data_IF_935663088946
#
_entry.id   IF_935663088946
#
_cell.length_a   1.000
_cell.length_b   1.000
_cell.length_c   1.000
_cell.angle_alpha   90.00
_cell.angle_beta   90.00
_cell.angle_gamma   90.00
#
_symmetry.space_group_name_H-M   'P 1'
#
loop_
_entity.id
_entity.type
_entity.pdbx_description
1 polymer ?
#
# COMPACT_ATOMS: atom_id res chain seq x y z
N UNK A 1 18.88 15.83 4.05
CA UNK A 1 18.49 14.75 4.30
C UNK A 1 19.71 14.34 6.08
N UNK A 2 18.88 14.83 7.21
CA UNK A 2 19.45 14.59 8.37
C UNK A 2 20.13 13.05 8.34
N UNK A 3 20.84 13.12 9.32
CA UNK A 3 21.80 11.41 9.27
C UNK A 3 21.09 10.67 9.89
N UNK A 4 19.46 11.10 10.67
CA UNK A 4 18.71 9.87 11.72
C UNK A 4 17.52 9.95 10.14
N UNK A 5 17.42 10.71 9.11
CA UNK A 5 16.48 10.05 8.04
C UNK A 5 17.28 8.93 7.43
N UNK A 6 18.73 8.93 6.72
CA UNK A 6 19.44 8.01 6.25
C UNK A 6 19.49 7.13 7.29
N UNK A 7 19.73 6.44 8.37
CA UNK A 7 19.81 5.43 9.64
C UNK A 7 18.38 4.81 9.63
N UNK A 8 17.21 5.66 8.99
CA UNK A 8 15.95 5.16 8.98
C UNK A 8 15.50 4.53 7.71
N UNK A 9 15.84 5.32 6.51
CA UNK A 9 15.53 4.62 5.29
C UNK A 9 16.00 3.36 5.12
N UNK A 10 17.71 2.86 5.42
CA UNK A 10 18.47 1.82 5.25
C UNK A 10 17.37 0.72 6.53
N UNK A 11 17.07 1.16 7.65
CA UNK A 11 16.37 0.40 8.44
C UNK A 11 14.96 -0.62 7.76
N UNK A 12 14.25 0.62 7.44
CA UNK A 12 12.87 0.30 6.83
C UNK A 12 13.16 -0.56 5.43
N UNK A 13 14.55 -0.25 4.38
CA UNK A 13 14.77 -1.36 3.59
C UNK A 13 15.45 -2.46 3.57
N UNK A 14 15.87 -2.53 4.71
CA UNK A 14 16.14 -3.55 6.16
C UNK A 14 14.94 -4.51 6.17
N UNK A 15 13.90 -3.87 6.86
CA UNK A 15 12.50 -4.52 6.88
C UNK A 15 12.13 -5.34 5.76
N UNK A 16 12.16 -4.62 4.59
CA UNK A 16 11.49 -4.46 3.33
C UNK A 16 12.36 -5.95 3.33
N UNK A 17 13.67 -6.00 3.06
CA UNK A 17 14.44 -7.32 2.68
C UNK A 17 13.84 -8.38 2.95
N UNK A 18 13.52 -8.46 4.38
CA UNK A 18 13.31 -9.22 5.83
C UNK A 18 11.91 -9.47 4.81
N UNK A 19 11.11 -8.97 4.90
CA UNK A 19 9.59 -9.27 3.93
C UNK A 19 9.82 -9.88 2.68
N UNK A 20 10.78 -9.60 2.11
CA UNK A 20 10.98 -10.53 0.52
C UNK A 20 11.24 -11.60 0.64
N UNK A 21 12.19 -11.58 1.93
CA UNK A 21 12.26 -13.55 2.17
C UNK A 21 11.92 -14.24 3.07
N UNK A 22 10.76 -13.74 3.67
CA UNK A 22 9.79 -14.55 4.27
C UNK A 22 8.44 -14.12 3.42
N UNK A 23 7.94 -13.82 2.14
CA UNK A 23 7.20 -13.88 1.31
C UNK A 23 6.93 -14.95 0.17
N UNK A 24 8.41 -15.72 -0.11
CA UNK A 24 7.97 -17.12 -0.23
C UNK A 24 7.77 -18.00 0.35
N UNK A 25 7.23 -18.12 1.61
CA UNK A 25 6.74 -19.50 2.37
C UNK A 25 5.24 -19.24 2.73
N UNK A 26 4.57 -20.12 2.72
CA UNK A 26 2.85 -19.90 3.28
C UNK A 26 2.12 -18.85 3.79
N UNK A 27 0.84 -19.06 3.56
CA UNK A 27 -0.42 -18.35 3.90
C UNK A 27 -0.12 -17.30 5.21
N UNK A 28 0.26 -18.28 6.17
CA UNK A 28 0.13 -17.63 7.62
C UNK A 28 1.27 -16.62 7.63
N UNK A 29 2.42 -16.30 6.46
CA UNK A 29 3.51 -15.34 7.04
C UNK A 29 2.63 -14.16 6.13
N UNK A 30 1.51 -14.25 5.11
CA UNK A 30 1.47 -13.21 4.68
C UNK A 30 1.04 -12.09 4.89
N UNK A 31 -0.12 -12.41 6.02
CA UNK A 31 -0.71 -11.42 7.14
C UNK A 31 0.45 -10.89 7.70
N UNK A 32 1.59 -11.21 8.38
CA UNK A 32 2.47 -10.69 8.48
C UNK A 32 3.43 -9.86 7.93
N UNK A 33 3.66 -10.44 6.65
CA UNK A 33 4.41 -9.20 5.83
C UNK A 33 2.99 -8.05 5.13
N UNK A 34 2.24 -8.53 5.20
CA UNK A 34 1.48 -6.94 5.23
C UNK A 34 1.16 -6.17 5.81
N UNK A 35 1.69 -6.43 7.19
CA UNK A 35 1.68 -5.77 8.52
C UNK A 35 2.90 -4.73 8.84
N UNK A 36 4.20 -5.77 8.18
CA UNK A 36 5.47 -4.98 7.98
C UNK A 36 5.02 -3.82 6.79
N UNK A 37 4.84 -4.27 5.61
CA UNK A 37 4.61 -3.61 4.36
C UNK A 37 3.84 -2.02 5.19
N UNK A 38 2.78 -2.17 5.58
CA UNK A 38 2.19 -1.02 6.21
C UNK A 38 2.47 0.01 6.85
N UNK A 39 3.36 -0.48 7.84
CA UNK A 39 4.35 -0.20 8.45
C UNK A 39 5.08 1.05 8.18
N UNK A 40 5.95 0.17 6.84
CA UNK A 40 6.81 0.59 6.22
C UNK A 40 6.23 2.36 5.17
N UNK A 41 5.26 1.75 4.83
CA UNK A 41 4.32 2.60 4.24
C UNK A 41 3.84 3.98 5.01
N UNK A 42 3.87 3.99 6.50
CA UNK A 42 3.26 4.57 7.22
C UNK A 42 4.60 5.63 7.81
N UNK A 43 5.88 4.95 7.60
CA UNK A 43 6.94 5.42 7.91
C UNK A 43 7.62 6.56 7.22
N UNK A 44 7.22 5.91 5.79
CA UNK A 44 7.82 6.49 4.62
C UNK A 44 6.73 8.04 4.51
N UNK A 45 5.18 7.57 4.75
CA UNK A 45 4.71 8.80 4.57
C UNK A 45 4.80 10.05 5.59
N UNK A 46 5.33 9.49 6.91
CA UNK A 46 5.59 10.67 7.99
C UNK A 46 6.69 11.21 7.72
N UNK A 47 7.97 10.37 7.26
CA UNK A 47 9.60 10.87 6.91
C UNK A 47 9.44 12.02 5.42
N UNK A 48 8.60 11.87 4.65
CA UNK A 48 8.37 12.45 3.16
C UNK A 48 9.44 12.02 2.73
N UNK A 49 10.17 10.73 2.65
CA UNK A 49 11.28 10.58 2.06
C UNK A 49 10.77 9.40 0.99
N UNK A 50 12.12 10.38 -0.27
CA UNK A 50 11.60 9.31 -1.41
C UNK A 50 12.84 8.88 -1.99
N UNK A 51 13.09 7.61 -1.84
CA UNK A 51 14.26 6.42 -2.23
C UNK A 51 13.63 5.64 -3.64
N UNK A 52 14.32 5.99 -4.85
CA UNK A 52 13.51 4.98 -6.04
C UNK A 52 13.53 3.51 -6.01
N UNK A 53 14.62 2.84 -5.39
CA UNK A 53 15.04 1.65 -5.21
C UNK A 53 14.07 1.17 -4.63
N UNK A 54 13.60 1.45 -2.98
CA UNK A 54 12.77 1.26 -1.79
C UNK A 54 11.20 1.39 -2.05
N UNK A 55 11.00 1.98 -2.85
CA UNK A 55 9.61 2.10 -3.69
C UNK A 55 8.98 1.36 -5.17
N UNK A 56 10.43 0.86 -5.98
CA UNK A 56 10.19 -0.32 -6.73
C UNK A 56 9.93 -1.61 -6.06
N UNK A 57 10.60 -1.68 -5.17
CA UNK A 57 10.59 -2.82 -4.03
C UNK A 57 9.36 -3.18 -3.08
N UNK A 58 9.14 -2.04 -2.89
CA UNK A 58 7.83 -2.02 -1.87
C UNK A 58 6.67 -2.00 -2.88
N UNK A 59 6.39 -1.50 -3.77
CA UNK A 59 5.03 -1.44 -5.07
C UNK A 59 4.90 -2.94 -5.07
N UNK A 60 6.06 -3.86 -5.32
CA UNK A 60 6.09 -4.84 -5.86
C UNK A 60 5.35 -5.95 -4.74
N UNK A 61 5.76 -5.97 -3.56
CA UNK A 61 5.17 -6.49 -2.59
C UNK A 61 3.69 -5.96 -2.17
N UNK A 62 3.37 -4.55 -1.94
CA UNK A 62 1.88 -4.41 -1.79
C UNK A 62 1.35 -5.26 -2.67
N UNK A 63 1.66 -4.66 -3.70
CA UNK A 63 0.92 -5.90 -5.12
C UNK A 63 0.55 -7.41 -4.65
N UNK A 64 1.51 -7.65 -4.52
CA UNK A 64 1.89 -9.56 -3.62
C UNK A 64 0.96 -9.79 -2.81
N UNK A 65 0.67 -8.56 -1.77
CA UNK A 65 0.06 -8.57 -0.75
C UNK A 65 -1.02 -8.46 -0.72
N UNK A 66 -1.99 -7.64 -1.29
CA UNK A 66 -3.32 -6.86 -1.56
C UNK A 66 -4.25 -7.62 -0.60
N UNK A 67 -4.43 -8.84 -0.81
CA UNK A 67 -5.34 -9.21 -0.52
C UNK A 67 -5.21 -9.69 1.08
N UNK A 68 -3.95 -9.79 1.84
CA UNK A 68 -3.72 -9.70 3.21
C UNK A 68 -3.89 -7.91 3.80
N UNK A 69 -4.07 -7.08 3.15
CA UNK A 69 -4.59 -6.31 4.11
C UNK A 69 -5.80 -6.04 4.60
N UNK A 70 -5.50 -5.20 5.56
CA UNK A 70 -7.11 -4.66 6.33
C UNK A 70 -7.69 -3.50 5.79
N UNK A 71 -8.91 -3.19 5.61
CA UNK A 71 -9.52 -2.00 4.92
C UNK A 71 -8.64 -0.82 4.68
N UNK A 72 -8.08 -0.11 6.26
CA UNK A 72 -7.36 0.70 6.74
C UNK A 72 -6.13 0.62 5.88
N UNK A 73 -5.44 -0.25 6.03
CA UNK A 73 -4.18 -0.96 5.06
C UNK A 73 -4.35 0.14 3.96
N UNK A 74 -5.22 -0.80 3.00
CA UNK A 74 -5.35 -0.33 1.69
C UNK A 74 -5.67 0.99 1.60
N UNK A 75 -6.26 1.49 2.59
CA UNK A 75 -6.96 2.97 2.33
C UNK A 75 -5.33 4.11 2.86
N UNK A 76 -4.53 3.45 3.82
CA UNK A 76 -3.66 4.00 4.09
C UNK A 76 -2.24 4.17 2.42
N UNK A 77 -1.90 2.85 2.10
CA UNK A 77 -1.30 2.58 1.00
C UNK A 77 -2.43 4.02 0.41
N UNK A 78 -3.16 3.48 -0.44
CA UNK A 78 -3.95 4.55 -1.56
C UNK A 78 -4.11 6.40 -1.40
N UNK A 79 -4.12 6.78 -0.09
CA UNK A 79 -4.03 7.81 0.61
C UNK A 79 -1.70 8.44 0.40
N UNK A 80 -0.97 7.46 0.77
CA UNK A 80 -0.15 7.46 0.45
C UNK A 80 0.65 7.54 -0.84
N UNK A 81 0.05 7.05 -1.94
CA UNK A 81 0.23 7.18 -3.02
C UNK A 81 -0.02 8.60 -3.63
N UNK A 82 -1.16 8.88 -3.55
CA UNK A 82 -1.94 10.03 -3.89
C UNK A 82 -1.22 11.14 -3.33
N UNK A 83 -0.53 10.96 -2.32
CA UNK A 83 0.27 12.34 -0.92
C UNK A 83 1.47 12.71 -2.00
N UNK A 84 2.27 11.30 -2.06
CA UNK A 84 3.65 11.49 -3.08
C UNK A 84 3.34 12.14 -4.92
N UNK A 85 1.25 11.88 -5.04
CA UNK A 85 1.07 12.34 -6.59
C UNK A 85 1.71 10.96 -7.17
N UNK A 86 1.56 10.07 -7.03
CA UNK A 86 2.52 8.63 -7.68
C UNK A 86 1.08 7.77 -7.91
N UNK A 87 1.28 7.54 -9.16
CA UNK A 87 -0.06 6.43 -9.60
C UNK A 87 0.99 5.05 -10.05
N UNK A 88 0.64 4.21 -9.49
CA UNK A 88 1.20 2.65 -10.08
C UNK A 88 -0.07 1.82 -10.59
N UNK A 89 -0.37 2.07 -12.09
CA UNK A 89 -1.68 1.00 -11.95
C UNK A 89 -1.94 -0.32 -11.75
N UNK A 90 -1.13 -1.30 -11.95
CA UNK A 90 -1.42 -2.29 -11.47
C UNK A 90 -1.70 -2.58 -9.94
N UNK A 91 -1.12 -1.53 -9.10
CA UNK A 91 -1.45 -1.93 -7.71
C UNK A 91 -3.10 -1.11 -7.25
N UNK A 92 -3.18 -0.08 -8.37
CA UNK A 92 -4.67 0.51 -8.10
C UNK A 92 -5.61 -0.38 -8.59
N UNK A 93 -5.19 -1.14 -9.49
CA UNK A 93 -5.91 -1.97 -10.35
C UNK A 93 -6.37 -3.39 -9.44
N UNK A 94 -5.19 -3.77 -8.84
CA UNK A 94 -5.27 -4.75 -7.65
C UNK A 94 -6.10 -4.74 -6.78
N UNK A 95 -5.84 -3.44 -5.92
CA UNK A 95 -6.89 -2.61 -4.95
C UNK A 95 -8.62 -2.78 -5.55
N UNK A 96 -8.26 -2.24 -6.49
CA UNK A 96 -9.54 -2.12 -7.22
C UNK A 96 -10.50 -3.61 -7.48
N UNK A 97 -9.72 -4.65 -7.46
CA UNK A 97 -10.17 -6.07 -7.64
C UNK A 97 -10.49 -6.52 -6.78
N UNK A 98 -9.69 -6.14 -5.72
CA UNK A 98 -9.67 -6.97 -4.13
C UNK A 98 -11.07 -6.53 -3.46
N UNK A 99 -11.64 -4.92 -3.55
CA UNK A 99 -12.71 -4.08 -3.53
C UNK A 99 -13.70 -4.92 -3.98
N UNK A 100 -13.87 -5.14 -5.17
CA UNK A 100 -14.70 -5.63 -5.81
C UNK A 100 -15.41 -6.77 -5.50
N UNK A 101 -14.39 -7.71 -5.36
CA UNK A 101 -14.25 -9.53 -5.48
C UNK A 101 -14.75 -9.52 -3.75
N UNK A 102 -14.43 -9.05 -3.13
CA UNK A 102 -14.26 -9.23 -1.68
C UNK A 102 -14.85 -8.64 -0.42
N UNK A 103 -14.95 -7.13 -1.12
CA UNK A 103 -15.28 -6.19 -0.01
C UNK A 103 -16.65 -5.10 -0.11
N UNK A 104 -17.00 -5.21 -1.32
CA UNK A 104 -18.15 -4.82 -2.13
C UNK A 104 -19.77 -4.45 -0.42
N UNK A 105 -19.94 -5.22 0.27
CA UNK A 105 -20.82 -5.06 1.30
C UNK A 105 -20.05 -5.04 2.94
N UNK A 106 -18.48 -5.38 2.90
CA UNK A 106 -17.94 -5.20 4.18
C UNK A 106 -16.91 -4.12 4.47
N UNK A 107 -16.34 -3.22 3.41
CA UNK A 107 -15.61 -2.44 3.15
C UNK A 107 -16.21 -1.11 4.54
N UNK A 108 -15.01 -0.83 4.93
CA UNK A 108 -15.70 0.41 5.82
C UNK A 108 -15.14 1.44 5.52
N UNK A 109 -16.39 2.17 6.10
CA UNK A 109 -17.06 3.33 5.19
C UNK A 109 -15.64 4.45 5.22
N UNK A 110 -15.04 4.55 6.27
CA UNK A 110 -13.81 6.00 6.41
C UNK A 110 -13.28 5.28 5.58
N UNK A 111 -12.29 4.29 5.50
CA UNK A 111 -11.69 3.35 4.31
C UNK A 111 -12.09 4.16 3.09
N UNK A 112 -13.25 3.29 2.72
CA UNK A 112 -14.30 3.97 1.72
C UNK A 112 -13.62 5.22 1.29
N UNK A 113 -14.25 5.96 2.41
CA UNK A 113 -13.79 7.70 1.49
C UNK A 113 -12.67 7.96 1.50
N UNK A 114 -11.59 7.54 1.85
CA UNK A 114 -10.13 7.21 1.75
C UNK A 114 -9.43 6.85 0.27
N UNK A 115 -10.33 5.75 -0.01
CA UNK A 115 -9.44 5.23 -1.36
C UNK A 115 -9.91 5.93 -2.32
N UNK A 116 -11.66 6.54 -2.22
CA UNK A 116 -12.13 7.80 -3.20
C UNK A 116 -11.58 8.44 -3.35
N UNK A 117 -11.29 9.40 -2.30
CA UNK A 117 -10.18 10.23 -2.44
C UNK A 117 -8.59 10.26 -2.79
N UNK A 118 -8.16 9.23 -2.74
CA UNK A 118 -6.86 8.73 -2.81
C UNK A 118 -6.85 8.82 -5.08
N UNK A 119 -7.79 8.20 -5.34
CA UNK A 119 -8.29 7.78 -6.46
C UNK A 119 -8.79 8.91 -7.60
N UNK A 120 -9.34 9.87 -6.84
CA UNK A 120 -9.85 11.12 -7.45
C UNK A 120 -8.65 12.27 -7.92
N UNK A 121 -7.89 11.93 -6.74
CA UNK A 121 -6.58 13.11 -6.06
C UNK A 121 -5.39 12.62 -7.53
N UNK A 122 -5.45 10.97 -7.91
CA UNK A 122 -4.40 10.86 -8.78
C UNK A 122 -5.24 10.91 -9.95
N UNK A 123 -6.18 10.96 -10.58
CA UNK A 123 -6.87 11.82 -11.54
C UNK A 123 -6.91 10.43 -11.96
N UNK A 124 -7.31 8.92 -11.26
CA UNK A 124 -7.30 7.74 -11.92
C UNK A 124 -9.18 7.56 -11.80
N UNK A 125 -9.47 7.61 -12.94
CA UNK A 125 -11.05 6.54 -13.60
C UNK A 125 -11.17 5.52 -13.38
N UNK A 126 -12.21 4.68 -12.02
CA UNK A 126 -12.23 3.68 -12.30
C UNK A 126 -13.99 3.49 -11.76
N UNK A 127 -14.80 3.29 -12.48
CA UNK A 127 -16.16 2.87 -13.08
C UNK A 127 -16.56 1.70 -11.86
N UNK A 128 -15.75 0.89 -12.13
CA UNK A 128 -16.16 -0.69 -11.05
C UNK A 128 -16.15 -0.63 -9.76
N UNK A 129 -15.07 0.33 -9.55
CA UNK A 129 -14.75 0.72 -8.10
C UNK A 129 -15.86 1.46 -7.58
N UNK A 130 -16.32 2.75 -8.19
CA UNK A 130 -17.47 2.99 -7.55
C UNK A 130 -18.84 2.94 -7.83
N UNK A 131 -19.04 2.04 -8.54
CA UNK A 131 -20.22 0.98 -8.60
C UNK A 131 -19.84 0.08 -7.33
N UNK A 132 -19.11 -0.35 -6.74
CA UNK A 132 -18.54 -1.30 -5.46
C UNK A 132 -18.57 -0.51 -4.23
N UNK A 133 -18.57 1.07 -4.35
CA UNK A 133 -18.81 2.06 -2.99
C UNK A 133 -20.30 1.98 -3.26
#
# INVERSE_FOLDING_TARGET
IAYRDVALIEALATQLMRTLATSKQDEQTATASAQVLANVVDALTRLDVWDRPLFASLHEQLQRHVTAFSDQQLATICLYYAKQNLYRAELFDAISQEIRSNRRTTLDGLAMAHIAHAFAKLQVTDPQLYEAF
#
